data_IF_683435188381
#
_entry.id   IF_683435188381
#
_cell.length_a   1.000
_cell.length_b   1.000
_cell.length_c   1.000
_cell.angle_alpha   90.00
_cell.angle_beta   90.00
_cell.angle_gamma   90.00
#
_symmetry.space_group_name_H-M   'P 1'
#
loop_
_entity.id
_entity.type
_entity.pdbx_description
1 polymer ?
#
# COMPACT_ATOMS: atom_id res chain seq x y z
N UNK A 1 3.55 -6.29 -26.23
CA UNK A 1 3.26 -5.77 -24.97
C UNK A 1 4.39 -4.77 -24.26
N UNK A 2 4.44 -3.99 -23.84
CA UNK A 2 4.99 -2.85 -23.95
C UNK A 2 6.31 -3.35 -22.16
N UNK A 3 7.59 -2.97 -22.27
CA UNK A 3 7.59 -3.49 -20.48
C UNK A 3 8.97 -2.13 -20.50
N UNK A 4 8.82 -1.40 -19.17
CA UNK A 4 9.33 -0.40 -18.36
C UNK A 4 9.93 -0.47 -17.13
N UNK A 5 11.24 -0.67 -17.40
CA UNK A 5 12.20 -0.98 -16.54
C UNK A 5 12.56 0.26 -15.79
N UNK A 6 12.80 1.32 -16.33
CA UNK A 6 13.05 2.83 -15.59
C UNK A 6 12.04 3.85 -16.26
N UNK A 7 11.76 4.97 -15.48
CA UNK A 7 11.42 6.12 -15.55
C UNK A 7 11.95 7.15 -16.91
N UNK A 8 12.60 6.92 -17.27
CA UNK A 8 13.61 7.47 -18.50
C UNK A 8 13.12 6.92 -19.87
N UNK A 9 12.28 5.87 -19.83
CA UNK A 9 11.73 4.72 -20.82
C UNK A 9 10.89 4.99 -21.53
N UNK A 10 10.19 6.26 -20.45
CA UNK A 10 8.64 6.53 -20.29
C UNK A 10 8.47 8.03 -20.92
N UNK A 11 8.12 8.24 -22.47
CA UNK A 11 8.51 9.70 -22.62
C UNK A 11 6.87 10.28 -22.54
N UNK A 12 6.47 11.69 -22.35
CA UNK A 12 5.11 12.10 -22.10
C UNK A 12 4.42 11.79 -20.91
N UNK A 13 4.93 11.76 -19.44
CA UNK A 13 4.05 11.37 -18.31
C UNK A 13 3.75 13.04 -17.93
N UNK A 14 2.29 13.05 -17.37
CA UNK A 14 1.46 13.96 -17.00
C UNK A 14 1.75 13.96 -15.71
N UNK A 15 1.94 15.06 -14.60
CA UNK A 15 2.09 15.82 -13.44
C UNK A 15 0.62 15.04 -12.88
N UNK A 16 0.44 14.61 -11.99
CA UNK A 16 -0.94 14.14 -11.40
C UNK A 16 -0.54 14.16 -9.79
N UNK A 17 -1.77 14.14 -8.80
CA UNK A 17 -1.49 14.24 -7.32
C UNK A 17 -2.58 13.58 -6.77
N UNK A 18 -2.43 12.02 -5.94
CA UNK A 18 -3.01 11.09 -5.38
C UNK A 18 -3.97 12.28 -4.83
N UNK A 19 -5.03 11.82 -5.31
CA UNK A 19 -6.89 11.86 -4.17
C UNK A 19 -6.53 11.98 -2.49
N UNK A 20 -6.98 12.68 -1.60
CA UNK A 20 -7.03 12.62 -0.30
C UNK A 20 -8.18 12.18 0.26
N UNK A 21 -8.18 10.66 0.07
CA UNK A 21 -8.73 10.00 0.77
C UNK A 21 -8.80 9.47 1.96
N UNK A 22 -9.48 8.52 2.61
CA UNK A 22 -9.20 8.65 4.17
C UNK A 22 -9.49 7.15 4.15
N UNK A 23 -8.40 6.53 4.48
CA UNK A 23 -8.33 4.62 4.73
C UNK A 23 -8.37 4.50 6.49
N UNK A 24 -8.26 3.73 6.95
CA UNK A 24 -7.84 3.09 8.10
C UNK A 24 -6.55 2.20 8.20
N UNK A 25 -5.93 2.00 9.23
CA UNK A 25 -5.13 1.42 9.53
C UNK A 25 -4.30 1.16 10.89
N UNK A 26 -3.84 -0.01 11.12
CA UNK A 26 -3.41 -0.44 12.58
C UNK A 26 -2.29 -0.82 12.46
N UNK A 27 -1.62 -0.32 13.27
CA UNK A 27 -0.09 -0.72 13.72
C UNK A 27 -0.36 -2.16 14.31
N UNK A 28 0.60 -3.13 13.85
CA UNK A 28 0.43 -4.75 14.11
C UNK A 28 2.02 -5.00 14.68
N UNK A 29 2.11 -5.34 15.95
CA UNK A 29 3.15 -5.13 16.52
C UNK A 29 3.58 -6.72 16.43
N UNK A 30 3.46 -8.10 15.50
CA UNK A 30 3.80 -9.12 15.42
C UNK A 30 3.51 -9.88 13.84
N UNK A 31 4.12 -10.93 13.31
CA UNK A 31 3.96 -11.38 12.35
C UNK A 31 2.60 -11.53 12.23
N UNK A 32 1.62 -11.48 10.78
CA UNK A 32 0.46 -11.08 10.48
C UNK A 32 0.32 -11.62 9.47
N UNK A 33 -1.07 -12.04 8.79
CA UNK A 33 -1.51 -12.69 7.42
C UNK A 33 -2.74 -11.80 7.14
N UNK A 34 -2.62 -11.76 5.44
CA UNK A 34 -4.07 -10.84 4.94
C UNK A 34 -4.16 -11.78 3.92
N UNK A 35 -5.25 -12.52 3.68
CA UNK A 35 -5.79 -13.75 2.43
C UNK A 35 -6.18 -12.51 1.91
N UNK A 36 -5.87 -12.87 0.47
CA UNK A 36 -6.05 -12.31 -0.56
C UNK A 36 -7.72 -13.11 -1.40
N UNK A 37 -8.70 -12.09 -1.84
CA UNK A 37 -9.32 -12.60 -3.03
C UNK A 37 -9.23 -14.14 -3.95
N UNK A 38 -8.07 -13.93 -4.08
CA UNK A 38 -7.67 -14.61 -5.09
C UNK A 38 -6.83 -15.70 -4.82
N UNK A 39 -7.63 -16.17 -3.26
CA UNK A 39 -6.36 -17.50 -2.48
C UNK A 39 -5.36 -17.42 -1.84
N UNK A 40 -4.58 -16.69 -2.36
CA UNK A 40 -3.22 -16.17 -2.07
C UNK A 40 -3.28 -15.71 -0.81
N UNK A 41 -2.38 -15.15 -0.33
CA UNK A 41 -2.11 -13.97 1.30
C UNK A 41 -0.69 -13.36 0.65
N UNK A 42 -0.59 -12.64 1.58
CA UNK A 42 0.46 -11.48 1.97
C UNK A 42 0.86 -11.65 3.48
N UNK A 43 2.28 -11.54 3.81
CA UNK A 43 2.83 -11.50 5.00
C UNK A 43 3.10 -10.65 5.64
N UNK A 44 2.71 -9.78 6.52
CA UNK A 44 3.50 -8.79 7.37
C UNK A 44 4.47 -9.02 8.47
N UNK A 45 5.33 -8.15 8.75
CA UNK A 45 6.37 -8.66 9.92
C UNK A 45 5.89 -7.08 10.76
N UNK A 46 6.48 -7.40 12.28
CA UNK A 46 6.13 -6.67 13.51
C UNK A 46 6.55 -5.19 13.01
N UNK A 47 5.33 -4.37 13.11
CA UNK A 47 5.99 -3.19 12.93
C UNK A 47 4.99 -2.13 11.61
N UNK A 48 4.89 -2.99 10.38
CA UNK A 48 4.36 -3.10 9.62
C UNK A 48 2.91 -2.76 10.01
N UNK A 49 1.34 -2.04 8.87
CA UNK A 49 0.43 -1.55 8.97
C UNK A 49 -0.53 -2.17 8.48
N UNK A 50 -1.79 -2.76 9.18
CA UNK A 50 -2.75 -3.48 8.30
C UNK A 50 -4.18 -2.52 7.91
N UNK A 51 -3.96 -2.40 6.74
CA UNK A 51 -4.61 -1.47 5.70
C UNK A 51 -5.96 -1.50 5.71
N UNK A 52 -7.02 -0.64 5.63
CA UNK A 52 -8.85 -1.27 4.55
C UNK A 52 -8.34 0.00 4.36
N UNK A 53 -8.87 -0.06 2.48
CA UNK A 53 -9.28 0.97 1.80
C UNK A 53 -10.27 1.17 1.61
N UNK A 54 -10.81 2.28 0.54
CA UNK A 54 -12.10 3.23 0.62
C UNK A 54 -13.17 1.80 -0.10
N UNK A 55 -12.78 0.46 -0.61
CA UNK A 55 -13.52 -0.59 -0.93
C UNK A 55 -13.90 -1.17 0.51
N UNK A 56 -12.77 -1.40 0.90
CA UNK A 56 -12.98 -2.49 2.26
C UNK A 56 -11.67 -3.42 2.29
N UNK A 57 -11.37 -3.17 1.43
CA UNK A 57 -10.12 -4.13 0.51
C UNK A 57 -8.93 -4.31 2.02
N UNK A 58 -8.32 -5.05 2.28
CA UNK A 58 -7.12 -5.37 3.20
C UNK A 58 -5.88 -5.32 2.38
N UNK A 59 -4.99 -4.47 2.86
CA UNK A 59 -3.45 -4.46 2.15
C UNK A 59 -2.79 -4.82 3.66
N UNK A 60 -1.34 -4.54 2.80
CA UNK A 60 0.00 -4.44 3.96
C UNK A 60 0.31 -2.84 3.87
N UNK A 61 0.93 -1.96 4.37
CA UNK A 61 1.51 -1.64 4.42
C UNK A 61 2.91 -1.21 5.12
N UNK A 62 4.16 -1.38 4.56
CA UNK A 62 5.70 -1.31 5.39
C UNK A 62 5.48 -0.21 6.34
N UNK A 63 5.86 -0.24 7.63
CA UNK A 63 5.96 0.74 8.22
C UNK A 63 6.72 1.93 8.31
N UNK A 64 8.06 1.76 7.81
CA UNK A 64 8.79 3.16 7.21
C UNK A 64 7.92 3.53 6.12
N UNK A 65 7.54 2.84 5.25
CA UNK A 65 6.89 3.92 4.21
C UNK A 65 5.18 4.76 4.63
N UNK A 66 5.20 4.19 5.92
CA UNK A 66 3.53 4.36 5.83
C UNK A 66 3.47 5.50 6.49
N UNK A 67 4.85 6.30 7.92
CA UNK A 67 4.87 6.54 8.37
C UNK A 67 5.61 7.71 7.45
N UNK A 68 6.20 8.22 6.40
CA UNK A 68 6.00 8.68 5.05
C UNK A 68 5.37 9.19 4.30
N UNK A 69 4.26 8.44 4.29
CA UNK A 69 3.38 8.85 3.11
C UNK A 69 1.87 9.31 3.94
N UNK A 70 1.56 8.87 5.31
CA UNK A 70 0.24 8.89 5.86
C UNK A 70 0.03 9.60 6.95
N UNK A 71 -0.36 10.53 7.50
CA UNK A 71 -0.76 10.97 9.04
C UNK A 71 -2.13 10.37 9.57
N UNK A 72 -2.37 10.28 10.89
CA UNK A 72 -3.40 9.90 11.44
C UNK A 72 -4.32 11.17 11.38
N UNK A 73 -5.61 11.53 11.28
CA UNK A 73 -6.76 12.12 11.43
C UNK A 73 -7.56 12.29 12.55
#
# INVERSE_FOLDING_TARGET
MKTFDTFEQVENMDMCMKKPLVVHAKLINEEFRVNTLEGNYKQGKPGDYLMRGIDGELYICDGPIFERSYDFV
#
